data_IF_496004728081
#
_entry.id   IF_496004728081
#
_cell.length_a   1.000
_cell.length_b   1.000
_cell.length_c   1.000
_cell.angle_alpha   90.00
_cell.angle_beta   90.00
_cell.angle_gamma   90.00
#
_symmetry.space_group_name_H-M   'P 1'
#
loop_
_entity.id
_entity.type
_entity.pdbx_description
1 polymer ?
#
# COMPACT_ATOMS: atom_id res chain seq x y z
N UNK A 1 -13.84 22.53 -11.18
CA UNK A 1 -13.34 21.15 -11.05
C UNK A 1 -13.50 20.05 -9.79
N UNK A 2 -14.17 18.84 -9.89
CA UNK A 2 -14.08 18.07 -9.13
C UNK A 2 -13.25 17.32 -8.44
N UNK A 3 -12.75 17.66 -7.43
CA UNK A 3 -11.42 17.64 -6.43
C UNK A 3 -11.63 15.96 -5.93
N UNK A 4 -11.03 15.37 -5.23
CA UNK A 4 -11.00 14.16 -4.92
C UNK A 4 -10.26 13.95 -3.42
N UNK A 5 -11.38 14.44 -2.91
CA UNK A 5 -11.01 14.23 -1.19
C UNK A 5 -10.78 13.57 -0.18
N UNK A 6 -9.41 13.18 0.15
CA UNK A 6 -9.16 11.81 0.96
C UNK A 6 -9.32 12.25 2.38
N UNK A 7 -9.61 10.94 3.18
CA UNK A 7 -8.73 11.06 4.71
C UNK A 7 -7.52 10.38 4.68
N UNK A 8 -6.40 10.66 5.24
CA UNK A 8 -5.09 9.47 5.78
C UNK A 8 -5.07 9.07 7.32
N UNK A 9 -5.34 7.81 7.36
CA UNK A 9 -4.94 7.60 8.35
C UNK A 9 -3.38 6.61 8.56
N UNK A 10 -2.56 7.05 9.08
CA UNK A 10 -1.35 7.02 9.20
C UNK A 10 -0.14 7.98 8.13
N UNK A 11 0.21 8.55 8.86
CA UNK A 11 1.19 9.60 8.05
C UNK A 11 2.61 9.50 7.96
N UNK A 12 2.89 8.08 7.44
CA UNK A 12 4.25 7.61 7.45
C UNK A 12 4.66 8.19 6.35
N UNK A 13 5.89 7.26 5.68
CA UNK A 13 6.72 7.57 4.46
C UNK A 13 5.52 7.28 3.61
N UNK A 14 4.74 6.12 3.30
CA UNK A 14 3.87 6.30 2.01
C UNK A 14 2.98 7.45 1.89
N UNK A 15 2.56 7.87 2.86
CA UNK A 15 1.77 9.31 2.90
C UNK A 15 2.43 10.21 2.66
N UNK A 16 3.65 10.91 2.61
CA UNK A 16 4.77 11.26 2.46
C UNK A 16 4.80 11.22 0.82
N UNK A 17 5.35 9.80 0.06
CA UNK A 17 5.64 9.53 -1.24
C UNK A 17 4.23 10.19 -1.87
N UNK A 18 2.79 10.05 -1.34
CA UNK A 18 1.43 10.20 -1.87
C UNK A 18 1.68 11.94 -1.97
N UNK A 19 1.47 12.65 -1.00
CA UNK A 19 1.51 13.97 -1.20
C UNK A 19 2.53 14.69 -1.88
N UNK A 20 4.13 14.03 -1.57
CA UNK A 20 5.05 14.18 -2.67
C UNK A 20 4.84 14.14 -4.50
N UNK A 21 3.89 13.03 -4.68
CA UNK A 21 3.53 12.60 -5.91
C UNK A 21 2.61 13.73 -6.44
N UNK A 22 1.63 14.11 -5.57
CA UNK A 22 0.32 14.67 -5.78
C UNK A 22 0.58 15.95 -6.09
N UNK A 23 1.92 16.72 -5.60
CA UNK A 23 2.55 18.40 -5.97
C UNK A 23 3.55 17.80 -7.16
N UNK A 24 4.08 16.81 -7.02
CA UNK A 24 5.23 16.65 -8.31
C UNK A 24 4.89 16.72 -9.29
N UNK A 25 3.33 16.14 -9.73
CA UNK A 25 2.56 16.23 -11.06
C UNK A 25 1.86 16.94 -11.07
N UNK A 26 1.52 17.78 -10.06
CA UNK A 26 0.99 19.29 -10.71
C UNK A 26 1.54 20.33 -11.62
N UNK A 27 2.70 20.21 -12.04
CA UNK A 27 3.82 20.92 -12.87
C UNK A 27 4.38 21.83 -12.41
N UNK A 28 4.71 21.61 -11.12
CA UNK A 28 5.89 22.35 -10.38
C UNK A 28 7.35 22.10 -10.97
N UNK A 29 7.35 20.92 -11.42
CA UNK A 29 9.21 20.48 -11.84
C UNK A 29 8.42 20.54 -13.61
N UNK A 30 9.82 21.52 -14.34
CA UNK A 30 10.14 22.09 -15.74
C UNK A 30 9.82 20.82 -16.44
N UNK A 31 9.80 19.54 -16.02
CA UNK A 31 9.95 18.13 -16.58
C UNK A 31 8.39 17.55 -16.82
N UNK A 32 7.48 17.55 -17.46
CA UNK A 32 6.21 16.98 -17.44
C UNK A 32 6.18 15.42 -17.87
N UNK A 33 6.35 14.88 -17.43
CA UNK A 33 6.99 13.13 -17.77
C UNK A 33 5.84 12.29 -16.70
N UNK A 34 4.95 11.69 -17.74
CA UNK A 34 4.32 10.87 -16.85
C UNK A 34 5.16 9.18 -16.37
N UNK A 35 6.39 9.37 -15.96
CA UNK A 35 7.50 8.48 -15.63
C UNK A 35 6.38 8.44 -14.24
N UNK A 36 6.31 6.89 -13.85
CA UNK A 36 6.09 6.57 -12.24
C UNK A 36 4.49 6.92 -12.15
N UNK A 37 3.46 7.20 -13.42
CA UNK A 37 2.46 7.13 -13.09
C UNK A 37 1.91 6.06 -14.27
N UNK A 38 1.04 4.84 -13.62
CA UNK A 38 0.17 3.86 -14.52
C UNK A 38 -0.58 4.67 -15.62
N UNK A 39 -1.24 5.57 -15.08
CA UNK A 39 -2.46 6.27 -15.80
C UNK A 39 -2.28 7.72 -15.59
N UNK A 40 -1.39 8.46 -16.47
CA UNK A 40 -1.61 9.84 -16.37
C UNK A 40 -3.25 10.52 -16.20
N UNK A 41 -3.89 9.60 -16.43
CA UNK A 41 -5.63 10.60 -15.89
C UNK A 41 -6.61 9.28 -15.85
N UNK A 42 -7.82 9.31 -15.01
CA UNK A 42 -8.27 8.04 -14.76
C UNK A 42 -9.75 8.94 -14.60
N UNK A 43 -10.07 8.61 -15.84
CA UNK A 43 -12.21 9.34 -16.41
C UNK A 43 -11.66 10.84 -16.25
N UNK A 44 -12.38 11.77 -15.72
CA UNK A 44 -12.08 13.20 -15.28
C UNK A 44 -10.98 13.86 -14.64
N UNK A 45 -9.75 12.53 -13.93
CA UNK A 45 -9.38 12.85 -12.56
C UNK A 45 -7.60 12.89 -12.99
N UNK A 46 -6.66 13.69 -12.64
CA UNK A 46 -5.72 13.94 -12.80
C UNK A 46 -4.76 13.64 -10.91
N UNK A 47 -3.93 12.89 -11.21
CA UNK A 47 -3.07 13.18 -9.85
C UNK A 47 -3.14 14.39 -8.94
N UNK A 48 -3.25 16.10 -9.82
CA UNK A 48 -3.35 16.78 -8.88
C UNK A 48 -4.58 17.35 -8.71
N UNK A 49 -5.64 16.50 -8.86
CA UNK A 49 -6.86 16.14 -8.09
C UNK A 49 -6.93 16.05 -6.78
N UNK A 50 -6.47 14.90 -6.40
CA UNK A 50 -6.42 14.98 -4.99
C UNK A 50 -5.73 15.67 -3.50
N UNK A 51 -6.21 16.06 -3.04
CA UNK A 51 -6.28 16.79 -2.39
C UNK A 51 -6.56 15.85 -0.74
N UNK A 52 -5.73 16.48 0.57
CA UNK A 52 -5.82 15.81 1.94
C UNK A 52 -6.53 16.60 2.50
N UNK A 53 -7.86 16.35 3.02
CA UNK A 53 -8.77 16.86 3.65
C UNK A 53 -9.02 16.71 5.10
N UNK A 54 -8.65 15.56 5.48
CA UNK A 54 -8.06 15.31 7.22
C UNK A 54 -7.25 13.96 6.89
N UNK A 55 -6.40 14.43 8.26
CA UNK A 55 -5.34 13.68 8.12
C UNK A 55 -5.18 12.74 10.05
N UNK A 56 -4.84 11.86 10.36
CA UNK A 56 -4.43 11.21 11.48
C UNK A 56 -3.01 10.19 11.71
N UNK A 57 -2.64 10.61 12.92
CA UNK A 57 -1.36 10.16 13.20
C UNK A 57 -1.49 9.66 14.58
N UNK A 58 -0.86 9.04 15.19
CA UNK A 58 -0.31 9.02 16.85
C UNK A 58 0.90 9.79 17.60
N UNK A 59 1.68 9.67 16.30
CA UNK A 59 3.15 10.23 16.63
C UNK A 59 2.81 11.96 17.21
N UNK A 60 3.24 12.62 18.46
CA UNK A 60 3.70 13.99 19.11
C UNK A 60 4.05 14.89 17.95
N UNK A 61 5.44 14.70 17.14
CA UNK A 61 5.70 14.91 16.26
C UNK A 61 5.26 15.49 14.67
N UNK A 62 3.75 14.55 14.40
CA UNK A 62 2.91 14.94 13.23
C UNK A 62 1.77 15.63 14.21
N UNK A 63 0.89 15.40 14.82
CA UNK A 63 0.10 15.36 15.71
C UNK A 63 -0.13 16.80 15.99
N UNK A 64 -1.00 17.89 15.31
CA UNK A 64 -0.76 19.30 15.66
C UNK A 64 -0.20 19.80 14.21
N UNK A 65 0.23 19.65 13.35
CA UNK A 65 1.06 19.85 12.17
C UNK A 65 0.06 19.79 11.09
N UNK A 66 -0.09 20.58 9.96
CA UNK A 66 -0.80 20.22 8.65
C UNK A 66 -0.09 18.95 7.89
N UNK A 67 -1.10 18.32 6.96
CA UNK A 67 -0.46 17.33 6.51
C UNK A 67 1.01 17.48 5.65
N UNK A 68 1.19 18.54 4.84
CA UNK A 68 2.23 19.11 4.11
C UNK A 68 3.60 19.25 5.06
N UNK A 69 3.39 19.28 6.13
CA UNK A 69 4.42 19.54 7.23
C UNK A 69 4.50 18.34 7.80
N UNK A 70 3.92 17.70 8.50
CA UNK A 70 3.86 16.10 9.24
C UNK A 70 4.27 15.08 8.22
N UNK A 71 4.40 15.24 7.13
CA UNK A 71 5.18 14.10 6.17
C UNK A 71 6.78 13.63 6.00
N UNK A 72 6.91 15.13 6.33
CA UNK A 72 8.75 15.13 6.33
C UNK A 72 9.18 15.24 7.91
N UNK A 73 8.27 14.95 9.31
CA UNK A 73 8.30 14.93 10.16
C UNK A 73 8.74 13.41 10.46
N UNK A 74 9.60 13.18 11.71
CA UNK A 74 10.15 11.91 11.74
C UNK A 74 9.37 10.76 12.74
N UNK A 75 9.50 9.70 12.43
CA UNK A 75 10.43 8.88 11.67
C UNK A 75 10.28 8.70 10.39
N UNK A 76 9.29 9.27 9.60
CA UNK A 76 9.47 9.58 7.92
C UNK A 76 11.06 10.07 7.59
N UNK A 77 11.29 9.17 6.52
CA UNK A 77 12.63 8.68 5.93
C UNK A 77 12.88 8.30 4.78
N UNK A 78 11.58 8.37 3.75
CA UNK A 78 11.55 8.22 2.29
C UNK A 78 12.21 9.62 1.62
N UNK A 79 12.54 9.30 0.55
CA UNK A 79 13.42 10.04 -0.70
C UNK A 79 12.51 10.82 -0.72
N UNK A 80 13.00 12.69 -0.44
CA UNK A 80 12.15 14.10 -0.88
C UNK A 80 12.44 14.07 -2.22
N UNK A 81 11.55 14.31 -3.44
CA UNK A 81 11.35 14.12 -4.06
C UNK A 81 10.63 15.50 -4.49
N UNK A 82 9.72 16.21 -3.87
CA UNK A 82 8.94 17.27 -3.94
C UNK A 82 8.82 17.78 -2.47
N UNK A 83 10.13 18.71 -2.75
CA UNK A 83 10.15 19.83 -1.24
C UNK A 83 9.16 20.75 -1.07
N UNK A 84 8.44 21.21 -2.22
CA UNK A 84 7.42 22.51 -1.75
C UNK A 84 6.59 21.60 -1.81
N UNK A 85 5.49 21.29 -0.90
CA UNK A 85 4.26 20.77 -0.70
C UNK A 85 3.23 21.80 -0.23
N UNK A 86 2.45 22.61 -1.01
CA UNK A 86 1.16 23.26 -0.96
C UNK A 86 0.58 22.86 0.72
N UNK A 87 0.08 24.34 1.09
CA UNK A 87 -0.30 23.69 2.34
C UNK A 87 -2.13 23.18 2.34
N UNK A 88 -2.37 22.38 3.30
CA UNK A 88 -3.44 21.37 2.93
C UNK A 88 -4.46 21.90 3.42
N UNK A 89 -4.33 22.16 4.35
CA UNK A 89 -5.25 23.08 5.54
C UNK A 89 -6.11 21.60 6.99
N UNK A 90 -5.66 20.59 6.06
CA UNK A 90 -5.94 19.40 6.61
C UNK A 90 -5.18 19.10 8.41
N UNK A 91 -5.01 19.85 9.61
CA UNK A 91 -4.23 19.37 10.52
C UNK A 91 -5.04 18.18 11.16
N UNK A 92 -3.29 17.34 10.83
CA UNK A 92 -3.24 15.93 12.08
C UNK A 92 -3.58 15.82 12.99
N UNK A 93 -4.84 15.20 13.37
CA UNK A 93 -5.33 14.99 14.10
C UNK A 93 -5.10 13.65 14.97
N UNK A 94 -4.88 13.71 16.28
CA UNK A 94 -4.56 12.10 16.68
C UNK A 94 -5.49 11.24 16.50
N UNK A 95 -5.45 10.19 16.23
CA UNK A 95 -5.80 8.59 16.34
C UNK A 95 -6.05 7.76 17.62
N UNK A 96 -6.72 6.94 17.28
CA UNK A 96 -6.80 5.89 18.03
C UNK A 96 -5.72 4.70 17.86
N UNK A 97 -4.96 4.79 18.92
CA UNK A 97 -3.75 3.57 18.69
C UNK A 97 -3.71 2.13 18.07
N UNK A 98 -4.72 1.04 19.27
CA UNK A 98 -4.99 0.38 19.18
C UNK A 98 -3.62 -0.64 19.44
N UNK A 99 -3.99 -1.78 18.40
CA UNK A 99 -2.56 -2.60 17.57
C UNK A 99 -1.46 -2.09 16.62
N UNK A 100 -2.17 -0.98 16.60
CA UNK A 100 -1.27 -0.07 15.93
C UNK A 100 0.57 0.14 16.11
N UNK A 101 0.88 0.12 17.24
CA UNK A 101 2.16 0.29 17.70
C UNK A 101 2.42 -0.86 18.51
N UNK A 102 3.66 -1.65 18.16
CA UNK A 102 4.08 -2.65 18.28
C UNK A 102 5.23 -2.59 19.50
N UNK A 103 4.94 -3.09 20.54
CA UNK A 103 5.49 -3.23 21.85
C UNK A 103 7.04 -2.82 21.57
N UNK A 104 7.89 -4.06 20.50
CA UNK A 104 9.42 -3.43 20.61
C UNK A 104 9.75 -2.28 20.19
N UNK A 105 9.09 -1.71 19.42
CA UNK A 105 9.32 0.08 19.22
C UNK A 105 9.48 0.67 19.65
N UNK A 106 9.00 0.23 21.32
CA UNK A 106 9.60 1.11 22.37
C UNK A 106 11.06 1.26 22.56
N UNK A 107 11.95 0.23 22.39
CA UNK A 107 12.83 -0.36 22.37
C UNK A 107 13.75 0.12 21.68
N UNK A 108 13.52 1.13 20.76
CA UNK A 108 14.21 2.10 19.94
C UNK A 108 14.98 3.20 19.84
N UNK A 109 15.36 4.07 19.03
CA UNK A 109 16.01 5.34 18.92
C UNK A 109 14.74 6.24 18.94
N UNK A 110 14.42 7.11 19.56
CA UNK A 110 13.03 7.85 19.18
C UNK A 110 13.12 8.74 17.79
N UNK A 111 14.37 8.62 17.07
CA UNK A 111 14.14 8.84 15.88
C UNK A 111 14.00 8.22 14.59
N UNK A 112 13.88 6.69 14.85
CA UNK A 112 13.47 5.42 14.52
C UNK A 112 12.20 4.96 14.46
N UNK A 113 11.72 5.78 15.48
CA UNK A 113 10.41 4.78 15.99
C UNK A 113 9.34 5.66 15.99
N UNK A 114 8.02 5.24 16.42
CA UNK A 114 6.90 6.25 17.03
C UNK A 114 6.59 6.69 18.12
N UNK A 115 6.17 7.64 18.37
CA UNK A 115 6.08 8.72 19.50
C UNK A 115 5.35 9.02 20.24
N UNK A 116 3.96 7.87 20.22
CA UNK A 116 2.84 8.09 20.62
C UNK A 116 2.07 9.12 21.79
N UNK A 117 1.26 9.75 21.64
CA UNK A 117 0.58 10.67 22.43
C UNK A 117 -0.46 9.74 23.54
N UNK A 118 -0.27 10.12 24.71
CA UNK A 118 -0.98 9.24 25.60
C UNK A 118 -2.98 9.61 25.45
N UNK A 119 -2.89 10.68 25.14
CA UNK A 119 -4.62 11.08 24.99
C UNK A 119 -5.17 10.91 23.86
N UNK A 120 -5.58 9.90 23.60
CA UNK A 120 -5.96 9.28 22.24
C UNK A 120 -7.58 10.12 22.14
N UNK A 121 -7.74 10.25 20.51
CA UNK A 121 -9.10 11.15 19.76
C UNK A 121 -10.04 9.80 20.37
N UNK A 122 -11.67 9.80 20.44
CA UNK A 122 -13.16 9.32 20.47
C UNK A 122 -13.36 9.24 19.28
N UNK A 123 -13.93 7.67 18.71
CA UNK A 123 -14.22 7.21 17.63
C UNK A 123 -15.41 8.47 17.02
N UNK A 124 -16.32 8.92 18.07
CA UNK A 124 -16.92 10.27 17.87
C UNK A 124 -16.44 11.21 17.22
N UNK A 125 -15.24 11.84 17.86
CA UNK A 125 -14.18 13.11 17.16
C UNK A 125 -13.90 12.59 15.88
N UNK A 126 -13.36 11.03 15.62
CA UNK A 126 -13.13 11.04 14.24
C UNK A 126 -13.75 11.15 13.45
N UNK A 127 -15.50 10.30 13.63
CA UNK A 127 -16.60 10.48 12.54
C UNK A 127 -16.56 11.93 12.66
N UNK A 128 -17.06 12.98 13.57
CA UNK A 128 -17.43 14.51 13.27
C UNK A 128 -16.32 14.85 12.15
N UNK A 129 -14.70 14.57 12.56
CA UNK A 129 -13.55 15.35 11.57
C UNK A 129 -13.87 14.47 10.09
N UNK A 130 -14.25 12.95 9.82
CA UNK A 130 -14.65 12.77 8.28
C UNK A 130 -15.32 13.69 7.64
N UNK A 131 -16.85 13.26 8.48
CA UNK A 131 -18.17 14.44 8.00
C UNK A 131 -17.57 15.92 7.85
N UNK A 132 -17.19 16.77 8.93
CA UNK A 132 -16.30 18.16 9.18
C UNK A 132 -15.86 18.66 7.59
N UNK A 133 -14.36 17.51 7.17
CA UNK A 133 -13.60 17.74 6.40
C UNK A 133 -14.21 17.63 4.81
N UNK A 134 -15.20 16.65 5.10
CA UNK A 134 -15.76 16.41 3.46
C UNK A 134 -15.17 15.84 2.56
N UNK A 135 -14.41 15.08 3.34
CA UNK A 135 -13.40 13.55 2.76
C UNK A 135 -14.73 12.27 2.47
N UNK A 136 -14.01 12.04 1.15
CA UNK A 136 -14.92 11.69 0.37
C UNK A 136 -14.19 9.81 0.20
N UNK A 137 -13.08 9.74 0.21
CA UNK A 137 -12.19 8.63 0.34
C UNK A 137 -11.23 8.60 1.80
N UNK A 138 -11.25 7.45 2.69
CA UNK A 138 -10.25 7.17 3.47
C UNK A 138 -9.18 6.42 2.99
N UNK A 139 -7.77 6.55 3.34
CA UNK A 139 -6.85 5.87 3.07
C UNK A 139 -6.18 5.62 3.82
N UNK A 140 -6.13 4.12 3.91
CA UNK A 140 -5.46 3.20 5.67
C UNK A 140 -3.93 3.18 4.85
N UNK A 141 -2.86 3.61 5.83
CA UNK A 141 -1.29 3.61 5.88
C UNK A 141 -1.10 3.38 7.05
N UNK A 142 -1.83 2.78 8.18
CA UNK A 142 -1.31 2.04 9.58
C UNK A 142 -0.32 1.05 9.18
N UNK A 143 0.69 0.47 10.22
CA UNK A 143 1.35 -0.12 10.30
C UNK A 143 1.07 -1.94 10.12
N UNK A 144 2.02 -2.60 9.22
CA UNK A 144 1.58 -3.99 9.67
C UNK A 144 1.65 -4.61 10.51
N UNK A 145 -0.25 -5.77 10.70
CA UNK A 145 -0.01 -5.71 12.40
C UNK A 145 -1.44 -5.27 12.54
N UNK A 146 -2.14 -4.29 12.46
CA UNK A 146 -2.67 -3.09 12.91
C UNK A 146 -4.13 -3.61 12.36
N UNK A 147 -4.57 -5.08 12.97
CA UNK A 147 -6.02 -5.63 12.69
C UNK A 147 -7.06 -4.62 13.04
N UNK A 148 -7.10 -4.50 14.68
CA UNK A 148 -8.01 -4.09 15.36
C UNK A 148 -7.92 -2.40 15.39
N UNK A 149 -6.72 -1.72 15.25
CA UNK A 149 -7.19 -0.18 14.50
C UNK A 149 -7.67 -0.03 12.99
N UNK A 150 -7.55 -1.03 11.61
CA UNK A 150 -7.98 -1.23 10.30
C UNK A 150 -9.19 -1.25 10.41
N UNK A 151 -10.03 -1.91 11.53
CA UNK A 151 -11.72 -2.55 11.43
C UNK A 151 -11.98 -1.48 12.11
N UNK A 152 -11.40 -0.34 12.92
CA UNK A 152 -12.11 0.62 13.52
C UNK A 152 -12.20 1.38 12.84
N UNK A 153 -10.84 1.97 12.23
CA UNK A 153 -11.06 3.15 10.93
C UNK A 153 -11.85 2.76 9.76
N UNK A 154 -11.47 1.50 9.13
CA UNK A 154 -12.76 0.95 8.65
C UNK A 154 -14.28 1.19 8.84
N UNK A 155 -14.24 0.92 10.29
CA UNK A 155 -16.00 1.69 10.45
C UNK A 155 -16.57 2.88 10.76
N UNK A 156 -15.16 3.33 11.22
CA UNK A 156 -15.18 5.05 10.98
C UNK A 156 -15.96 5.45 9.74
N UNK A 157 -14.83 4.91 8.62
CA UNK A 157 -15.08 5.27 7.04
C UNK A 157 -16.78 5.20 6.72
N UNK A 158 -17.19 3.50 7.02
CA UNK A 158 -18.67 3.16 6.70
C UNK A 158 -19.62 4.43 7.31
N UNK A 159 -19.20 4.61 8.51
CA UNK A 159 -20.13 5.20 9.58
C UNK A 159 -20.17 6.99 8.93
N UNK A 160 -19.28 7.53 8.76
CA UNK A 160 -18.93 8.52 8.15
C UNK A 160 -19.34 8.70 6.51
N UNK A 161 -19.94 7.79 6.22
CA UNK A 161 -20.35 7.85 4.41
C UNK A 161 -18.99 7.91 3.07
N UNK A 162 -17.49 7.32 3.92
CA UNK A 162 -16.33 7.24 3.39
C UNK A 162 -16.17 5.70 2.07
N UNK A 163 -15.66 6.05 1.03
CA UNK A 163 -15.30 4.54 0.41
C UNK A 163 -13.89 4.59 0.92
N UNK A 164 -12.99 3.41 0.55
CA UNK A 164 -12.19 3.10 1.78
C UNK A 164 -11.09 2.50 0.91
N UNK A 165 -9.62 2.65 0.79
CA UNK A 165 -8.28 1.88 -0.08
C UNK A 165 -7.51 1.43 0.92
N UNK A 166 -7.51 0.16 1.33
CA UNK A 166 -6.92 -0.72 2.22
C UNK A 166 -5.60 -1.20 1.69
N UNK A 167 -4.35 -0.26 1.91
CA UNK A 167 -2.92 -0.33 1.89
C UNK A 167 -1.81 -1.57 2.55
N UNK A 168 -2.57 -1.92 3.33
CA UNK A 168 -2.12 -2.78 4.36
C UNK A 168 -2.52 -4.20 4.58
N UNK A 169 -1.90 -5.09 5.23
CA UNK A 169 -2.11 -6.82 4.80
C UNK A 169 -3.11 -7.08 6.18
N UNK A 170 -4.13 -6.21 6.24
CA UNK A 170 -5.38 -6.46 7.07
C UNK A 170 -6.86 -6.71 6.10
N UNK A 171 -7.70 -7.92 6.14
CA UNK A 171 -8.33 -8.06 5.35
C UNK A 171 -9.49 -7.32 5.83
N UNK A 172 -10.15 -6.47 4.49
CA UNK A 172 -11.08 -5.77 4.78
C UNK A 172 -12.15 -5.82 3.51
N UNK A 173 -11.35 -5.39 2.10
CA UNK A 173 -12.34 -6.16 0.58
C UNK A 173 -12.01 -7.46 0.96
N UNK A 174 -11.70 -8.41 0.86
CA UNK A 174 -11.10 -9.66 1.20
C UNK A 174 -11.58 -10.53 2.18
N UNK A 175 -12.34 -10.12 3.16
CA UNK A 175 -13.18 -10.20 4.33
C UNK A 175 -14.94 -10.11 3.59
N UNK A 176 -15.37 -11.50 3.56
CA UNK A 176 -16.87 -11.20 2.73
C UNK A 176 -17.98 -10.38 3.99
N UNK A 177 -17.89 -10.53 5.10
CA UNK A 177 -18.24 -9.91 5.86
C UNK A 177 -18.10 -8.01 5.61
N UNK A 178 -16.86 -7.57 5.59
CA UNK A 178 -16.63 -6.48 5.61
C UNK A 178 -16.93 -5.89 4.29
N UNK A 179 -16.83 -6.63 3.14
CA UNK A 179 -16.93 -6.29 1.71
C UNK A 179 -18.66 -6.35 1.31
N UNK A 180 -19.37 -7.07 2.11
CA UNK A 180 -20.74 -6.74 2.19
C UNK A 180 -21.69 -5.66 2.57
N UNK A 181 -20.64 -4.92 4.06
CA UNK A 181 -20.95 -3.88 5.11
C UNK A 181 -20.54 -2.69 4.02
N UNK A 182 -20.02 -2.79 3.31
CA UNK A 182 -19.51 -1.57 1.87
C UNK A 182 -20.50 -1.85 0.78
N UNK A 183 -20.59 -2.94 0.13
CA UNK A 183 -22.11 -2.53 -0.62
C UNK A 183 -23.30 -2.70 -0.51
N UNK A 184 -23.55 -2.79 1.37
CA UNK A 184 -25.11 -2.40 1.71
C UNK A 184 -25.41 -1.19 1.72
N UNK A 185 -23.89 -0.12 2.04
CA UNK A 185 -23.91 0.61 2.19
C UNK A 185 -23.19 1.87 0.69
N UNK A 186 -23.49 1.22 -0.53
CA UNK A 186 -23.16 0.97 -1.69
C UNK A 186 -21.69 2.65 -1.13
N UNK A 187 -20.48 2.28 -0.92
CA UNK A 187 -19.33 2.67 -0.62
C UNK A 187 -18.55 1.81 -1.09
N UNK A 188 -17.57 1.91 -2.18
CA UNK A 188 -16.42 1.42 -2.96
C UNK A 188 -15.31 1.39 -2.01
N UNK A 189 -14.76 -0.15 -2.04
CA UNK A 189 -13.27 -0.57 -1.42
C UNK A 189 -12.44 -1.01 -2.33
N UNK A 190 -11.44 -0.79 -2.55
CA UNK A 190 -9.79 -1.43 -3.00
C UNK A 190 -8.85 -2.06 -1.59
N UNK A 191 -8.60 -3.23 -1.87
CA UNK A 191 -8.14 -4.04 -0.71
C UNK A 191 -7.77 -5.35 -1.12
N UNK A 192 -6.89 -5.85 -0.66
CA UNK A 192 -6.32 -5.28 0.61
C UNK A 192 -4.52 -5.55 -0.16
N UNK A 193 -3.77 -4.86 0.87
CA UNK A 193 -2.43 -4.72 0.27
C UNK A 193 -1.74 -4.30 -0.83
N UNK A 194 -1.30 -3.05 -0.72
CA UNK A 194 -0.98 -2.42 -1.58
C UNK A 194 0.36 -2.89 -2.84
N UNK A 195 0.02 -3.02 -3.96
CA UNK A 195 1.22 -3.30 -4.40
C UNK A 195 2.28 -2.15 -4.99
N UNK A 196 3.29 -2.53 -5.17
CA UNK A 196 4.70 -1.60 -5.59
C UNK A 196 4.74 -1.76 -7.44
N UNK A 197 5.08 -0.86 -7.89
CA UNK A 197 5.26 -0.72 -9.50
C UNK A 197 6.68 -1.88 -9.77
N UNK A 198 7.35 -1.98 -8.99
CA UNK A 198 8.47 -2.53 -9.21
C UNK A 198 8.96 -3.41 -7.90
N UNK A 199 7.98 -4.41 -7.31
CA UNK A 199 8.41 -4.89 -6.24
C UNK A 199 9.19 -6.55 -6.38
N UNK A 200 9.68 -6.56 -5.38
CA UNK A 200 10.33 -8.23 -5.10
C UNK A 200 9.66 -9.30 -5.90
N UNK A 201 8.23 -9.19 -4.87
CA UNK A 201 7.84 -10.35 -5.63
C UNK A 201 6.94 -10.28 -6.55
N UNK A 202 6.96 -9.29 -7.62
CA UNK A 202 6.44 -9.39 -8.77
C UNK A 202 7.60 -9.53 -10.02
N UNK A 203 9.16 -9.02 -9.40
CA UNK A 203 10.50 -9.54 -10.45
C UNK A 203 10.34 -11.21 -9.95
N UNK A 204 10.49 -11.56 -9.18
CA UNK A 204 10.60 -13.26 -8.69
C UNK A 204 9.50 -13.86 -9.43
N UNK A 205 8.10 -13.34 -9.25
CA UNK A 205 6.90 -14.26 -10.09
C UNK A 205 7.05 -14.04 -11.57
N UNK A 206 7.29 -13.14 -12.10
CA UNK A 206 7.74 -12.92 -13.62
C UNK A 206 8.75 -14.06 -14.05
N UNK A 207 10.17 -13.86 -13.35
CA UNK A 207 11.24 -14.45 -13.65
C UNK A 207 11.00 -16.18 -13.61
N UNK A 208 9.69 -16.71 -12.38
CA UNK A 208 9.42 -17.93 -12.25
C UNK A 208 8.79 -18.43 -13.29
N UNK A 209 7.79 -17.06 -13.98
CA UNK A 209 6.80 -17.82 -14.50
C UNK A 209 7.56 -17.84 -16.10
N UNK A 210 8.73 -16.98 -16.48
CA UNK A 210 9.58 -17.25 -17.73
C UNK A 210 10.15 -18.88 -17.41
N UNK A 211 10.41 -19.55 -16.53
CA UNK A 211 11.03 -20.09 -15.86
C UNK A 211 10.26 -21.10 -16.65
N UNK A 212 8.88 -21.26 -16.25
CA UNK A 212 8.16 -22.41 -16.53
C UNK A 212 7.69 -22.45 -18.25
N UNK A 213 7.34 -21.39 -18.36
CA UNK A 213 6.79 -20.97 -19.70
C UNK A 213 8.35 -21.76 -20.83
N UNK A 214 9.40 -21.79 -20.80
CA UNK A 214 10.81 -22.00 -21.47
C UNK A 214 10.87 -23.25 -20.58
N UNK A 215 10.51 -24.06 -20.25
CA UNK A 215 10.48 -25.61 -19.16
C UNK A 215 11.78 -25.45 -18.53
N UNK A 216 12.34 -24.46 -18.00
CA UNK A 216 13.22 -24.52 -17.11
C UNK A 216 12.44 -25.07 -15.05
N UNK A 217 12.72 -26.02 -14.63
CA UNK A 217 12.39 -26.63 -13.74
C UNK A 217 13.01 -25.96 -12.72
N UNK A 218 12.79 -25.15 -11.43
CA UNK A 218 12.98 -24.70 -10.05
C UNK A 218 13.11 -25.75 -9.28
N UNK A 219 14.03 -25.58 -8.29
CA UNK A 219 14.25 -26.99 -7.55
C UNK A 219 14.06 -25.96 -6.46
N UNK A 220 14.86 -25.12 -6.13
CA UNK A 220 14.89 -23.98 -4.96
C UNK A 220 14.99 -22.62 -4.94
N UNK A 221 14.76 -21.57 -4.01
CA UNK A 221 14.53 -20.16 -4.01
C UNK A 221 14.35 -19.34 -2.74
N UNK A 222 15.10 -18.38 -2.87
CA UNK A 222 14.72 -17.60 -1.33
C UNK A 222 14.74 -15.78 -2.07
N UNK A 223 14.14 -15.48 -0.97
CA UNK A 223 13.58 -13.94 -1.05
C UNK A 223 14.27 -13.28 -0.34
N UNK A 224 15.15 -12.95 -0.19
CA UNK A 224 15.62 -11.87 1.48
C UNK A 224 15.56 -10.30 0.87
N UNK A 225 14.20 -9.41 2.22
CA UNK A 225 13.72 -8.47 1.99
C UNK A 225 14.75 -7.23 3.05
N UNK A 226 15.54 -6.48 2.92
CA UNK A 226 16.02 -5.75 3.63
C UNK A 226 15.51 -4.05 3.57
N UNK A 227 15.00 -3.63 4.86
CA UNK A 227 15.03 -1.78 4.84
C UNK A 227 15.14 -1.19 5.84
N UNK A 228 15.29 -0.08 6.08
CA UNK A 228 15.40 1.28 6.86
C UNK A 228 14.67 1.70 7.95
N UNK A 229 13.14 1.76 7.09
CA UNK A 229 12.15 2.65 7.61
C UNK A 229 11.64 2.10 8.79
N UNK A 230 10.42 2.79 9.02
CA UNK A 230 9.35 1.95 10.39
C UNK A 230 8.91 0.76 10.00
N UNK A 231 8.32 0.29 8.76
CA UNK A 231 7.28 -0.95 7.89
C UNK A 231 8.67 -2.23 8.87
N UNK A 232 9.56 -1.68 8.15
CA UNK A 232 10.89 -2.96 8.25
C UNK A 232 11.28 -3.34 10.30
N UNK A 233 11.05 -1.81 10.71
CA UNK A 233 11.09 -2.22 11.81
C UNK A 233 10.28 -2.53 12.82
N UNK A 234 9.44 -2.44 12.39
CA UNK A 234 7.36 -3.06 13.16
C UNK A 234 7.58 -4.51 12.63
N UNK A 235 7.85 -4.60 11.33
CA UNK A 235 8.31 -6.11 11.08
C UNK A 235 9.14 -7.28 11.76
N UNK A 236 9.97 -6.35 12.23
CA UNK A 236 11.13 -7.60 13.26
C UNK A 236 9.77 -8.33 14.12
N UNK A 237 9.10 -7.92 14.16
CA UNK A 237 7.87 -9.18 15.40
C UNK A 237 7.48 -9.91 14.45
N UNK A 238 8.04 -11.09 14.83
CA UNK A 238 7.60 -12.39 13.63
C UNK A 238 5.94 -12.34 13.77
N UNK A 239 5.37 -12.62 15.26
CA UNK A 239 3.57 -12.65 15.50
C UNK A 239 3.08 -12.05 14.77
N UNK A 240 3.41 -10.43 14.22
CA UNK A 240 2.66 -9.88 12.84
C UNK A 240 3.20 -9.98 11.71
N UNK A 241 4.37 -10.94 11.37
CA UNK A 241 4.31 -10.96 10.18
C UNK A 241 3.90 -12.85 9.46
N UNK A 242 2.77 -13.37 10.22
CA UNK A 242 2.60 -14.96 9.62
C UNK A 242 1.73 -14.17 8.60
N UNK A 243 0.66 -13.77 8.30
CA UNK A 243 -0.11 -13.42 6.72
C UNK A 243 1.04 -12.89 6.04
N UNK A 244 1.40 -12.07 6.26
CA UNK A 244 2.60 -11.41 5.04
C UNK A 244 3.26 -12.94 4.78
N UNK A 245 4.35 -13.34 5.46
CA UNK A 245 4.69 -14.63 4.98
C UNK A 245 4.48 -15.33 4.17
N UNK A 246 3.16 -16.35 4.60
CA UNK A 246 2.26 -16.90 3.70
C UNK A 246 1.47 -16.27 2.39
N UNK A 247 1.30 -15.34 2.34
CA UNK A 247 0.50 -14.11 0.77
C UNK A 247 1.78 -14.46 0.33
N UNK A 248 3.25 -13.91 0.59
CA UNK A 248 4.26 -13.81 -0.18
C UNK A 248 4.68 -15.18 -0.66
N UNK A 249 4.92 -16.16 0.02
CA UNK A 249 5.18 -17.10 -0.73
C UNK A 249 3.94 -17.99 -1.76
N UNK A 250 2.93 -18.31 -1.26
CA UNK A 250 1.61 -18.11 -1.76
C UNK A 250 1.62 -17.71 -3.31
N UNK A 251 2.53 -16.39 -3.29
CA UNK A 251 2.43 -15.68 -4.45
C UNK A 251 3.32 -16.12 -5.67
N UNK A 252 4.36 -16.73 -5.02
CA UNK A 252 5.44 -17.35 -5.98
C UNK A 252 4.93 -18.68 -6.58
N UNK A 253 4.33 -19.78 -5.48
CA UNK A 253 3.80 -20.98 -5.42
C UNK A 253 3.31 -21.03 -6.38
N UNK A 254 2.26 -20.14 -6.78
CA UNK A 254 1.10 -20.62 -7.72
C UNK A 254 1.36 -19.74 -9.07
N UNK A 255 2.44 -19.80 -9.46
CA UNK A 255 3.32 -19.63 -10.56
C UNK A 255 4.23 -20.42 -11.29
N UNK A 256 4.21 -21.40 -10.17
CA UNK A 256 5.48 -22.47 -10.24
C UNK A 256 5.53 -24.07 -11.28
N UNK A 257 3.68 -23.92 -11.40
CA UNK A 257 3.36 -25.06 -12.12
C UNK A 257 3.03 -26.57 -11.19
N UNK A 258 4.68 -26.89 -10.64
CA UNK A 258 4.57 -27.93 -9.14
C UNK A 258 4.84 -26.78 -7.89
N UNK A 259 4.62 -27.11 -7.22
CA UNK A 259 4.36 -26.59 -5.31
C UNK A 259 5.71 -27.15 -5.09
N UNK A 260 7.04 -26.26 -4.68
CA UNK A 260 8.21 -26.51 -3.73
C UNK A 260 8.14 -27.01 -2.55
N UNK A 261 8.52 -28.01 -2.18
CA UNK A 261 8.50 -28.45 -0.74
C UNK A 261 9.18 -26.98 0.07
N UNK A 262 8.17 -27.05 1.33
CA UNK A 262 8.51 -25.61 2.41
C UNK A 262 9.82 -25.59 2.48
N UNK A 263 10.69 -26.21 2.78
CA UNK A 263 12.40 -26.19 3.25
C UNK A 263 13.01 -25.92 1.84
N UNK A 264 12.42 -25.60 0.59
CA UNK A 264 13.30 -25.28 -0.89
C UNK A 264 12.67 -24.02 -0.93
N UNK A 265 11.56 -23.42 -0.32
CA UNK A 265 11.32 -22.02 -0.29
C UNK A 265 11.44 -21.21 0.57
N UNK A 266 11.90 -19.70 0.37
CA UNK A 266 12.09 -18.91 1.73
C UNK A 266 11.59 -17.28 1.00
N UNK A 267 10.83 -16.94 1.75
CA UNK A 267 10.51 -15.60 1.02
C UNK A 267 9.48 -14.45 2.39
N UNK A 268 10.50 -13.59 2.88
CA UNK A 268 9.54 -12.62 3.81
C UNK A 268 10.88 -11.69 4.19
N UNK A 269 10.64 -10.97 5.08
CA UNK A 269 11.33 -9.65 5.58
C UNK A 269 12.31 -10.40 6.46
N UNK A 270 13.51 -9.89 5.94
CA UNK A 270 14.91 -10.69 6.54
C UNK A 270 15.68 -9.38 7.72
N UNK A 271 15.64 -8.45 8.04
CA UNK A 271 16.32 -7.60 8.67
C UNK A 271 15.65 -5.98 8.49
N UNK A 272 15.72 -5.61 9.62
CA UNK A 272 16.22 -4.20 9.37
C UNK A 272 17.26 -3.38 10.12
N UNK A 273 17.90 -2.68 9.07
CA UNK A 273 19.40 -2.00 8.47
C UNK A 273 18.72 -0.36 8.18
N UNK A 274 19.41 0.55 9.69
CA UNK A 274 19.03 1.68 10.02
C UNK A 274 19.42 2.59 8.82
N UNK A 275 20.27 2.62 8.33
CA UNK A 275 21.09 3.51 7.38
C UNK A 275 20.64 3.13 5.98
N UNK A 276 19.32 1.65 5.76
CA UNK A 276 19.38 2.14 4.56
C UNK A 276 17.60 2.97 4.18
N UNK A 277 17.39 3.52 5.51
CA UNK A 277 16.45 4.29 5.52
C UNK A 277 15.19 3.57 4.60
N UNK A 278 14.52 4.54 3.40
CA UNK A 278 13.30 3.92 3.18
C UNK A 278 13.51 3.14 2.08
N UNK A 279 15.22 2.75 1.60
CA UNK A 279 15.58 1.98 0.14
C UNK A 279 15.36 1.07 0.96
N UNK A 280 14.92 -0.12 -0.14
CA UNK A 280 14.45 -1.59 0.26
C UNK A 280 15.45 -1.97 -1.08
N UNK A 281 16.63 -3.08 -0.03
CA UNK A 281 16.41 -3.96 -0.53
C UNK A 281 16.45 -5.38 -0.80
N UNK A 282 16.30 -6.02 -2.02
CA UNK A 282 15.90 -7.56 -2.30
C UNK A 282 16.94 -8.13 -2.99
N UNK A 283 17.35 -9.47 -2.17
CA UNK A 283 18.15 -10.90 -2.72
C UNK A 283 17.29 -11.92 -3.35
N UNK A 284 17.06 -12.72 -4.98
CA UNK A 284 16.51 -13.24 -4.73
C UNK A 284 17.75 -14.12 -5.30
N UNK A 285 17.26 -15.77 -4.90
CA UNK A 285 18.06 -16.43 -5.77
C UNK A 285 16.86 -17.71 -6.25
N UNK A 286 17.38 -17.89 -7.75
CA UNK A 286 16.38 -19.57 -7.49
C UNK A 286 17.52 -20.33 -8.18
N UNK A 287 17.59 -21.42 -7.44
CA UNK A 287 18.00 -22.77 -7.74
C UNK A 287 17.48 -23.41 -9.21
N UNK A 288 17.84 -24.17 -10.19
CA UNK A 288 16.90 -24.89 -11.52
C UNK A 288 17.69 -25.76 -12.09
N UNK A 289 17.16 -26.58 -13.32
CA UNK A 289 18.15 -27.06 -14.09
C UNK A 289 17.35 -26.66 -15.52
N UNK A 290 17.77 -26.64 -16.21
CA UNK A 290 18.32 -26.50 -17.59
C UNK A 290 18.23 -27.95 -18.59
N UNK A 291 17.91 -27.94 -20.41
CA UNK A 291 18.01 -28.77 -20.97
C UNK A 291 18.95 -30.30 -20.58
N UNK A 292 18.93 -31.18 -20.34
CA UNK A 292 19.55 -32.52 -20.04
C UNK A 292 20.01 -32.62 -18.72
N UNK A 293 19.37 -31.81 -17.95
CA UNK A 293 19.02 -31.62 -16.15
C UNK A 293 20.25 -30.92 -15.63
N UNK A 294 20.75 -30.16 -16.85
CA UNK A 294 22.44 -29.07 -16.45
C UNK A 294 21.78 -27.99 -15.07
N UNK A 295 22.85 -28.25 -14.45
CA UNK A 295 22.04 -27.18 -13.22
C UNK A 295 22.40 -25.96 -13.76
N UNK A 296 21.55 -24.63 -13.24
CA UNK A 296 21.80 -23.15 -13.04
C UNK A 296 21.20 -23.04 -12.01
N UNK A 297 22.07 -21.55 -12.15
CA UNK A 297 21.68 -20.45 -10.41
C UNK A 297 21.33 -18.97 -11.55
N UNK A 298 20.19 -18.29 -10.01
CA UNK A 298 20.59 -16.83 -10.83
C UNK A 298 20.32 -16.60 -9.43
N UNK A 299 21.54 -15.13 -9.50
CA UNK A 299 20.99 -14.35 -8.41
C UNK A 299 20.76 -12.86 -8.74
N UNK A 300 19.59 -12.45 -8.34
CA UNK A 300 19.37 -11.07 -8.64
C UNK A 300 19.05 -9.90 -7.58
N UNK A 301 19.81 -8.93 -7.53
CA UNK A 301 20.16 -8.05 -6.38
C UNK A 301 18.63 -6.77 -7.38
N UNK A 302 17.72 -6.43 -6.61
CA UNK A 302 16.69 -5.14 -6.86
C UNK A 302 16.84 -4.25 -5.98
N UNK A 303 17.27 -2.99 -5.79
CA UNK A 303 17.37 -2.12 -4.74
C UNK A 303 15.83 -0.36 -5.22
N UNK A 304 14.88 -0.64 -4.23
CA UNK A 304 14.40 0.69 -5.08
C UNK A 304 14.18 1.33 -3.38
N UNK A 305 13.13 2.57 -3.96
CA UNK A 305 13.01 3.17 -2.79
C UNK A 305 11.04 2.90 -2.44
N UNK A 306 10.81 1.88 -1.29
CA UNK A 306 9.95 1.29 -1.04
C UNK A 306 8.80 2.29 -1.39
N UNK A 307 8.32 3.42 -0.49
CA UNK A 307 7.33 4.24 -0.43
C UNK A 307 7.03 4.71 -1.86
N UNK A 308 7.65 5.53 -2.39
CA UNK A 308 7.33 6.14 -3.50
C UNK A 308 7.07 5.16 -4.98
N UNK A 309 7.55 3.55 -4.73
CA UNK A 309 7.27 2.44 -5.18
C UNK A 309 5.90 2.31 -5.27
N UNK A 310 5.48 2.35 -4.06
CA UNK A 310 3.91 2.76 -4.50
C UNK A 310 2.79 3.31 -4.35
N UNK A 311 3.25 4.49 -4.28
CA UNK A 311 2.50 6.01 -4.40
C UNK A 311 1.83 6.26 -5.55
N UNK A 312 2.24 5.60 -6.53
CA UNK A 312 1.71 5.93 -8.14
C UNK A 312 0.29 4.99 -8.11
N UNK A 313 0.91 4.06 -7.56
CA UNK A 313 -0.18 2.30 -7.43
C UNK A 313 -1.23 3.13 -6.33
N UNK A 314 -1.27 3.67 -5.18
CA UNK A 314 -2.50 3.81 -4.49
C UNK A 314 -2.99 5.23 -5.12
N UNK A 315 -2.02 6.34 -6.02
CA UNK A 315 -2.98 7.43 -6.71
C UNK A 315 -4.13 6.93 -7.72
N UNK A 316 -3.58 5.66 -8.59
CA UNK A 316 -4.65 5.35 -9.36
C UNK A 316 -5.83 4.65 -8.52
N UNK A 317 -5.91 3.56 -7.16
CA UNK A 317 -6.76 3.38 -6.51
C UNK A 317 -7.47 4.00 -6.00
N UNK A 318 -7.08 5.22 -5.42
CA UNK A 318 -7.61 6.16 -5.24
C UNK A 318 -9.21 7.13 -6.07
N UNK A 319 -8.29 7.46 -7.41
CA UNK A 319 -9.11 7.62 -8.38
C UNK A 319 -10.28 6.86 -9.08
N UNK A 320 -9.74 5.53 -8.72
CA UNK A 320 -10.95 4.35 -9.35
C UNK A 320 -11.86 4.29 -8.41
N UNK A 321 -11.60 4.84 -6.98
CA UNK A 321 -12.80 4.86 -6.15
C UNK A 321 -13.81 6.16 -6.41
N UNK A 322 -12.93 7.05 -6.07
CA UNK A 322 -13.21 8.19 -6.38
C UNK A 322 -14.72 8.08 -8.33
N UNK A 323 -14.16 7.42 -9.15
CA UNK A 323 -14.75 7.38 -10.14
C UNK A 323 -15.64 6.19 -10.20
N UNK A 324 -15.74 5.09 -9.22
CA UNK A 324 -16.99 4.44 -8.69
C UNK A 324 -17.83 5.42 -7.77
N UNK A 325 -17.70 5.78 -7.30
CA UNK A 325 -18.22 6.84 -6.63
C UNK A 325 -19.19 7.90 -7.51
N UNK A 326 -18.86 8.73 -8.20
CA UNK A 326 -19.50 8.82 -9.22
C UNK A 326 -20.31 8.15 -10.07
N UNK A 327 -19.96 7.13 -10.16
CA UNK A 327 -21.28 5.87 -10.92
C UNK A 327 -21.96 5.28 -10.43
N UNK A 328 -22.03 5.71 -8.98
CA UNK A 328 -22.62 5.15 -7.76
C UNK A 328 -22.34 3.44 -7.48
N UNK A 329 -21.72 3.06 -7.74
CA UNK A 329 -20.91 1.88 -7.53
C UNK A 329 -20.26 1.89 -6.80
N UNK A 330 -20.81 1.07 -5.43
CA UNK A 330 -20.17 0.65 -4.06
C UNK A 330 -19.96 -1.48 -4.50
N UNK A 331 -19.18 -1.74 -2.91
CA UNK A 331 -18.84 -2.80 -2.75
C UNK A 331 -17.33 -2.94 -3.20
N UNK A 332 -16.98 -4.20 -3.14
CA UNK A 332 -15.40 -4.06 -3.52
C UNK A 332 -15.50 -3.88 -5.25
N UNK A 333 -14.28 -3.13 -6.29
CA UNK A 333 -13.59 -2.74 -7.16
C UNK A 333 -12.79 -4.17 -7.36
N UNK A 334 -13.34 -4.85 -8.10
CA UNK A 334 -12.70 -6.41 -8.31
C UNK A 334 -11.76 -6.20 -9.19
N UNK A 335 -11.70 -4.99 -10.20
CA UNK A 335 -10.66 -4.64 -10.96
C UNK A 335 -9.98 -3.82 -10.30
N UNK A 336 -10.05 -2.74 -9.88
CA UNK A 336 -8.88 -2.19 -9.12
C UNK A 336 -8.16 -2.76 -8.29
N UNK A 337 -8.89 -4.01 -7.41
CA UNK A 337 -8.41 -4.59 -6.45
C UNK A 337 -7.08 -5.94 -6.86
N UNK A 338 -8.15 -5.84 -7.90
CA UNK A 338 -6.94 -7.17 -8.99
C UNK A 338 -5.21 -6.43 -9.32
N UNK A 339 -5.62 -5.85 -9.25
CA UNK A 339 -4.59 -4.98 -10.44
C UNK A 339 -3.22 -4.18 -9.18
N UNK A 340 -4.44 -3.57 -8.20
CA UNK A 340 -3.69 -2.70 -7.77
C UNK A 340 -2.81 -3.18 -6.12
N UNK A 341 -3.83 -4.21 -5.81
CA UNK A 341 -3.58 -4.92 -4.37
C UNK A 341 -2.70 -6.77 -4.72
N UNK A 342 -2.42 -7.47 -3.22
CA UNK A 342 -1.02 -8.56 -3.25
C UNK A 342 -2.87 -9.46 -3.32
N UNK A 343 -3.52 -9.27 -2.26
CA UNK A 343 -4.23 -9.95 -1.99
C UNK A 343 -5.97 -9.47 -2.25
N UNK A 344 -6.38 -9.52 -3.81
CA UNK A 344 -7.46 -9.26 -3.80
C UNK A 344 -8.66 -10.42 -3.45
N UNK A 345 -9.82 -10.04 -3.45
CA UNK A 345 -10.90 -11.25 -3.16
C UNK A 345 -10.96 -12.04 -4.13
N UNK A 346 -10.65 -11.48 -5.12
CA UNK A 346 -10.56 -12.55 -7.06
C UNK A 346 -9.13 -12.28 -7.34
N UNK A 347 -8.65 -13.25 -7.42
CA UNK A 347 -6.75 -13.53 -7.96
C UNK A 347 -7.35 -13.70 -9.60
N UNK A 348 -6.81 -12.50 -9.68
CA UNK A 348 -6.17 -12.58 -11.58
C UNK A 348 -4.64 -12.58 -12.02
N UNK A 349 -4.24 -13.01 -13.22
CA UNK A 349 -3.26 -12.77 -13.49
C UNK A 349 -3.07 -11.15 -14.08
N UNK A 350 -1.44 -10.73 -14.02
CA UNK A 350 -1.44 -9.42 -14.05
C UNK A 350 -1.76 -9.12 -14.98
N UNK A 351 -1.77 -9.55 -16.35
CA UNK A 351 -2.15 -9.30 -17.75
C UNK A 351 -3.66 -9.07 -17.71
N UNK A 352 -4.43 -10.01 -17.29
CA UNK A 352 -6.15 -9.95 -16.94
C UNK A 352 -6.24 -9.07 -15.77
N UNK A 353 -5.75 -8.90 -14.81
CA UNK A 353 -6.10 -7.68 -13.77
C UNK A 353 -6.25 -6.43 -14.40
N UNK A 354 -5.16 -6.34 -15.45
CA UNK A 354 -4.52 -5.10 -15.99
C UNK A 354 -5.53 -4.47 -17.56
N UNK A 355 -6.20 -5.76 -18.08
CA UNK A 355 -7.34 -5.22 -19.06
C UNK A 355 -8.62 -4.84 -18.03
N UNK A 356 -8.98 -5.44 -17.53
CA UNK A 356 -9.91 -5.76 -16.10
C UNK A 356 -9.99 -4.03 -15.95
N UNK A 357 -8.99 -3.76 -15.23
CA UNK A 357 -9.12 -2.03 -14.99
C UNK A 357 -8.89 -1.11 -15.88
N UNK A 358 -8.62 -1.49 -17.11
CA UNK A 358 -9.05 -0.57 -18.48
C UNK A 358 -10.46 -0.85 -18.93
N UNK A 359 -10.95 -2.08 -18.46
CA UNK A 359 -12.43 -2.38 -18.73
C UNK A 359 -13.35 -1.18 -17.69
N UNK A 360 -12.73 -1.09 -16.54
CA UNK A 360 -13.76 -0.55 -15.62
C UNK A 360 -13.70 0.66 -15.75
N UNK A 361 -12.05 1.50 -15.97
CA UNK A 361 -12.04 3.08 -16.40
C UNK A 361 -12.72 3.49 -17.70
N UNK A 362 -12.69 2.47 -18.73
CA UNK A 362 -13.08 2.84 -20.15
C UNK A 362 -14.60 2.99 -19.89
N UNK A 363 -15.18 2.37 -18.84
CA UNK A 363 -16.89 2.08 -18.68
C UNK A 363 -17.35 0.35 -19.24
N UNK A 364 -16.76 -0.39 -19.79
CA UNK A 364 -16.77 -1.87 -20.44
C UNK A 364 -17.40 -2.73 -19.28
N UNK A 365 -16.88 -2.09 -18.24
CA UNK A 365 -17.15 -2.99 -17.04
C UNK A 365 -17.96 -2.62 -15.47
N UNK A 366 -18.06 -2.90 -14.82
CA UNK A 366 -18.81 -2.19 -13.90
C UNK A 366 -18.09 -2.49 -12.20
N UNK A 367 -17.03 -3.86 -12.03
CA UNK A 367 -16.35 -3.49 -10.54
C UNK A 367 -14.83 -3.77 -11.34
#
# INVERSE_FOLDING_TARGET
MNKIRIAIVGVGNCASSLLQGINFYRGSSGNGSDVGLMHRQIGPYRPEDIEVAAAFDIDRRKVGLDAAEAIFALPNCTKVFCEKIQPTGAIVMMGCVFDGYASHMQDYDAQSTFLPLEKESTREQIIEELRRSGAEIMVNYLPVGSEEATRFYAGCALEANLAFVNNIPVFIASDPVWAKRFADKNLPIVGDDIKAQMGATILHRTIVDLFRKRGVKVERTYQLNTGGNTDFLNMLNRSRLASKKTSKTEAVQSVLGERLADANIHIGPSDYVPWQRDNKICFIRIEGKLFGDVPMEMDVKLSVEDSPNSAGVAIDAIRCCKLALDRGKGGVLHSASAYFSKHPPVQMTDDDAHRSVEEFISGARDS
#
